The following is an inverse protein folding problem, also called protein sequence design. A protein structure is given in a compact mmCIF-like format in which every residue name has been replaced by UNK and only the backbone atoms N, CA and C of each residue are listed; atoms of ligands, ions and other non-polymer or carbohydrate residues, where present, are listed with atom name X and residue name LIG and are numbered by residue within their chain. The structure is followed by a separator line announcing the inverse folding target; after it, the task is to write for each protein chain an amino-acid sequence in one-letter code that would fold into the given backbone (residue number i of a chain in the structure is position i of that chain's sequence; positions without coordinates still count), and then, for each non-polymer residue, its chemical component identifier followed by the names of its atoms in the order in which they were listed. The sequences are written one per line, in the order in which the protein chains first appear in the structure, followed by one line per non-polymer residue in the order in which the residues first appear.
data_IF_365356883637
#
_entry.id   IF_365356883637
#
_cell.length_a   1.000
_cell.length_b   1.000
_cell.length_c   1.000
_cell.angle_alpha   90.00
_cell.angle_beta   90.00
_cell.angle_gamma   90.00
#
_symmetry.space_group_name_H-M   'P 1'
#
loop_
_entity.id
_entity.type
_entity.pdbx_description
1 polymer ?
#
# COMPACT_ATOMS: atom_id res chain seq x y z
N UNK A 1 35.77 -28.35 -33.57
CA UNK A 1 35.75 -28.48 -32.15
C UNK A 1 34.99 -27.11 -31.40
N UNK A 2 33.72 -27.71 -31.25
CA UNK A 2 32.89 -26.48 -30.89
C UNK A 2 32.84 -26.83 -28.92
N UNK A 3 33.45 -25.82 -28.55
CA UNK A 3 33.63 -25.50 -27.18
C UNK A 3 32.32 -24.49 -26.90
N UNK A 4 31.30 -25.63 -25.83
CA UNK A 4 30.57 -25.16 -25.74
C UNK A 4 31.02 -24.45 -23.86
N UNK A 5 30.83 -22.85 -24.00
CA UNK A 5 30.93 -21.99 -23.37
C UNK A 5 30.19 -23.12 -21.89
N UNK A 6 31.16 -23.39 -20.71
CA UNK A 6 30.44 -23.63 -19.72
C UNK A 6 29.64 -22.09 -18.94
N UNK A 7 28.17 -22.55 -18.87
CA UNK A 7 27.53 -21.56 -18.43
C UNK A 7 27.83 -21.48 -17.04
N UNK A 8 28.23 -20.60 -16.77
CA UNK A 8 28.92 -20.14 -15.38
C UNK A 8 27.16 -20.58 -14.25
N UNK A 9 27.59 -20.89 -13.07
CA UNK A 9 26.50 -20.75 -12.04
C UNK A 9 26.79 -19.56 -11.25
N UNK A 10 25.18 -18.89 -11.83
CA UNK A 10 25.15 -17.79 -10.86
C UNK A 10 25.39 -17.73 -8.84
N UNK A 11 25.01 -18.81 -8.42
CA UNK A 11 25.37 -19.12 -7.18
C UNK A 11 27.25 -19.12 -6.76
N UNK A 12 26.99 -17.80 -5.79
CA UNK A 12 28.55 -17.78 -5.18
C UNK A 12 28.86 -17.04 -5.65
N UNK A 13 28.76 -16.43 -7.07
CA UNK A 13 29.07 -15.03 -7.88
C UNK A 13 28.79 -13.88 -7.16
N UNK A 14 29.22 -13.16 -7.43
CA UNK A 14 28.99 -11.24 -7.10
C UNK A 14 28.66 -10.92 -8.46
N UNK A 15 26.92 -10.92 -8.39
CA UNK A 15 26.22 -10.30 -9.80
C UNK A 15 26.05 -9.05 -9.83
N UNK A 16 26.56 -8.07 -10.34
CA UNK A 16 26.14 -6.76 -10.57
C UNK A 16 24.56 -6.62 -10.49
N UNK A 17 23.51 -5.97 -10.27
CA UNK A 17 21.93 -5.90 -10.48
C UNK A 17 22.15 -4.72 -11.63
N UNK A 18 21.06 -5.27 -12.23
CA UNK A 18 20.82 -4.57 -13.44
C UNK A 18 20.29 -2.84 -12.87
N UNK A 19 19.80 -2.34 -11.76
CA UNK A 19 19.61 -1.59 -11.57
C UNK A 19 20.44 -0.10 -10.80
N UNK A 20 21.62 -1.28 -10.33
CA UNK A 20 22.56 -0.50 -9.55
C UNK A 20 23.37 1.06 -10.47
N UNK A 21 23.73 0.80 -11.55
CA UNK A 21 24.20 2.08 -12.43
C UNK A 21 23.26 2.94 -12.45
N UNK A 22 22.04 3.01 -13.02
CA UNK A 22 20.84 3.94 -12.71
C UNK A 22 20.69 4.62 -11.76
N UNK A 23 20.73 3.78 -10.34
CA UNK A 23 20.54 4.26 -9.30
C UNK A 23 21.73 5.10 -8.48
N UNK A 24 23.07 4.69 -8.82
CA UNK A 24 24.14 5.37 -8.35
C UNK A 24 24.57 6.47 -8.74
N UNK A 25 24.26 6.90 -10.59
CA UNK A 25 24.07 7.33 -11.30
C UNK A 25 22.99 9.24 -11.33
N UNK A 26 21.89 8.34 -10.49
CA UNK A 26 21.02 9.63 -10.49
C UNK A 26 19.95 9.73 -11.51
N UNK A 27 20.14 8.38 -12.26
CA UNK A 27 18.78 8.27 -12.86
C UNK A 27 17.53 7.01 -13.01
N UNK A 28 17.63 6.68 -11.56
CA UNK A 28 16.69 5.86 -11.30
C UNK A 28 15.45 6.32 -10.95
N UNK A 29 14.15 5.60 -11.12
CA UNK A 29 13.16 6.39 -10.79
C UNK A 29 12.09 5.31 -9.86
N UNK A 30 11.53 5.60 -9.22
CA UNK A 30 10.84 5.22 -8.21
C UNK A 30 9.69 5.56 -8.29
N UNK A 31 8.49 4.68 -8.14
CA UNK A 31 7.11 4.96 -8.42
C UNK A 31 6.52 6.35 -8.01
N UNK A 32 7.10 7.02 -6.89
CA UNK A 32 7.21 8.14 -6.21
C UNK A 32 7.34 8.83 -6.86
N UNK A 33 8.49 9.23 -8.35
CA UNK A 33 8.93 10.11 -8.95
C UNK A 33 8.45 10.09 -10.49
N UNK A 34 7.22 9.44 -10.70
CA UNK A 34 6.47 9.39 -11.39
C UNK A 34 5.55 10.26 -11.31
N UNK A 35 5.55 11.08 -12.05
CA UNK A 35 4.29 12.02 -12.41
C UNK A 35 3.18 12.16 -13.23
N UNK A 36 1.94 12.42 -13.50
CA UNK A 36 0.73 12.37 -14.81
C UNK A 36 -0.11 13.33 -14.92
N UNK A 37 -0.16 14.05 -16.14
CA UNK A 37 -0.46 15.42 -16.09
C UNK A 37 -2.31 14.52 -15.27
N UNK A 38 -2.71 15.22 -14.41
CA UNK A 38 -4.28 15.66 -13.75
C UNK A 38 -3.90 14.66 -12.59
N UNK A 39 -2.70 13.99 -12.10
CA UNK A 39 -2.88 13.06 -11.07
C UNK A 39 -2.83 13.33 -10.21
N UNK A 40 -4.10 12.63 -9.00
CA UNK A 40 -4.24 12.78 -7.99
C UNK A 40 -3.62 11.76 -6.38
N UNK A 41 -3.12 12.69 -5.57
CA UNK A 41 -2.46 12.74 -4.63
C UNK A 41 -3.23 11.92 -2.93
N UNK A 42 -2.91 10.56 -3.03
CA UNK A 42 -3.81 10.03 -1.78
C UNK A 42 -2.99 10.24 -0.25
N UNK A 43 -4.22 10.94 0.47
CA UNK A 43 -3.58 10.90 1.70
C UNK A 43 -4.30 10.11 2.66
N UNK A 44 -3.92 8.88 3.64
CA UNK A 44 -4.46 7.80 4.59
C UNK A 44 -3.97 9.41 5.55
N UNK A 45 -5.58 9.14 6.56
CA UNK A 45 -5.51 9.69 7.76
C UNK A 45 -4.99 9.01 8.85
N UNK A 46 -4.32 8.87 10.06
CA UNK A 46 -4.60 7.13 10.78
C UNK A 46 -4.45 7.89 11.90
N UNK A 47 -5.76 6.86 12.54
CA UNK A 47 -5.65 7.24 14.08
C UNK A 47 -4.56 7.46 15.38
N UNK A 48 -4.44 8.57 15.91
CA UNK A 48 -3.55 8.50 16.74
C UNK A 48 -3.59 7.61 18.18
N UNK A 49 -4.37 6.79 18.37
CA UNK A 49 -4.58 5.57 19.28
C UNK A 49 -4.65 4.66 18.20
N UNK A 50 -3.93 3.88 19.20
CA UNK A 50 -3.89 1.95 18.67
C UNK A 50 -5.36 1.04 19.24
N UNK A 51 -5.66 1.65 19.59
CA UNK A 51 -7.37 0.98 19.71
C UNK A 51 -8.02 1.53 20.22
N UNK A 52 -9.40 2.19 19.71
CA UNK A 52 -10.72 3.04 19.81
C UNK A 52 -11.63 2.76 18.81
N UNK A 53 -12.89 2.65 19.71
CA UNK A 53 -14.60 3.16 19.06
C UNK A 53 -14.68 4.30 18.12
N UNK A 54 -15.09 4.08 16.98
CA UNK A 54 -14.85 5.46 15.93
C UNK A 54 -16.81 5.68 16.72
N UNK A 55 -16.53 6.78 17.63
CA UNK A 55 -17.70 7.07 18.31
C UNK A 55 -18.61 8.17 16.53
N UNK A 56 -17.86 9.19 16.06
CA UNK A 56 -18.54 9.90 15.24
C UNK A 56 -17.30 10.33 14.06
N UNK A 57 -17.52 10.55 12.79
CA UNK A 57 -16.69 10.47 11.65
C UNK A 57 -17.17 11.65 10.93
N UNK A 58 -16.74 13.23 11.36
CA UNK A 58 -17.35 14.33 10.43
C UNK A 58 -16.29 14.32 8.57
N UNK A 59 -16.44 14.20 8.05
CA UNK A 59 -15.70 14.65 6.57
C UNK A 59 -16.20 16.39 5.98
N UNK A 60 -17.43 16.76 6.77
CA UNK A 60 -17.60 17.83 5.86
C UNK A 60 -16.60 19.09 5.56
N UNK A 61 -15.77 19.31 6.27
CA UNK A 61 -14.88 20.57 6.01
C UNK A 61 -13.89 19.49 5.35
N UNK A 62 -13.15 18.57 5.36
CA UNK A 62 -12.62 17.79 4.38
C UNK A 62 -13.24 17.93 2.90
N UNK A 63 -14.39 17.44 2.74
CA UNK A 63 -14.73 17.65 1.69
C UNK A 63 -15.37 18.93 1.01
N UNK A 64 -15.16 20.07 1.77
CA UNK A 64 -15.48 21.26 1.38
C UNK A 64 -13.87 22.11 0.91
N UNK A 65 -12.80 21.54 1.30
CA UNK A 65 -11.73 22.01 1.19
C UNK A 65 -10.73 22.21 -0.53
N UNK A 66 -11.11 22.95 -0.90
CA UNK A 66 -10.22 23.47 -2.78
C UNK A 66 -9.24 22.69 -3.12
N UNK A 67 -9.33 21.71 -3.52
CA UNK A 67 -8.62 21.00 -4.36
C UNK A 67 -9.00 19.42 -3.96
N UNK A 68 -9.29 19.17 -3.15
CA UNK A 68 -10.37 17.71 -2.51
C UNK A 68 -11.13 17.07 -3.74
N UNK A 69 -11.21 16.00 -4.11
CA UNK A 69 -11.61 15.32 -5.24
C UNK A 69 -12.21 14.42 -4.49
N UNK A 70 -12.04 14.01 -3.14
CA UNK A 70 -13.11 12.71 -2.53
C UNK A 70 -12.45 12.47 -1.65
N UNK A 71 -12.93 12.27 -0.50
CA UNK A 71 -12.81 11.81 1.36
C UNK A 71 -13.56 10.61 0.87
N UNK A 72 -12.97 9.16 1.45
CA UNK A 72 -13.76 7.85 1.60
C UNK A 72 -13.39 7.55 2.95
N UNK A 73 -14.42 6.94 3.45
CA UNK A 73 -14.99 6.39 4.59
C UNK A 73 -14.80 4.86 4.46
N UNK A 74 -15.25 4.35 5.30
CA UNK A 74 -15.62 2.64 5.34
C UNK A 74 -16.66 2.78 4.58
N UNK A 75 -17.97 3.67 5.36
CA UNK A 75 -19.25 3.59 4.11
C UNK A 75 -19.08 3.52 3.10
N UNK A 76 -18.29 4.31 2.28
CA UNK A 76 -17.68 4.68 0.97
C UNK A 76 -17.55 3.73 0.22
N UNK A 77 -16.76 2.41 0.90
CA UNK A 77 -15.85 1.33 0.20
C UNK A 77 -16.79 0.08 0.67
N UNK A 78 -18.17 -0.38 0.63
CA UNK A 78 -18.69 -1.55 0.92
C UNK A 78 -18.64 -2.79 -0.01
N UNK A 79 -18.16 -2.49 -1.02
CA UNK A 79 -18.09 -3.54 -1.92
C UNK A 79 -16.67 -3.64 -1.69
N UNK A 80 -15.29 -3.48 -1.17
CA UNK A 80 -13.99 -3.91 -1.04
C UNK A 80 -13.96 -5.01 -0.16
N UNK A 81 -13.68 -5.91 -0.33
CA UNK A 81 -13.56 -7.15 0.27
C UNK A 81 -12.52 -6.63 1.59
N UNK A 82 -12.78 -6.80 2.63
CA UNK A 82 -11.49 -6.88 3.45
C UNK A 82 -10.42 -7.81 3.29
N UNK A 83 -9.28 -7.40 3.92
CA UNK A 83 -8.12 -8.03 3.49
C UNK A 83 -7.95 -9.39 4.09
N UNK A 84 -7.62 -10.18 3.68
CA UNK A 84 -7.15 -11.45 3.88
C UNK A 84 -5.68 -12.16 3.58
N UNK A 85 -5.88 -13.26 4.51
CA UNK A 85 -4.82 -14.18 4.77
C UNK A 85 -4.05 -14.60 3.63
N UNK A 86 -2.97 -14.20 3.32
CA UNK A 86 -2.51 -14.80 1.97
C UNK A 86 -1.60 -16.70 2.27
N UNK A 87 -1.82 -17.20 3.01
CA UNK A 87 -2.03 -18.57 3.53
C UNK A 87 -2.70 -19.51 3.17
N UNK A 88 -3.85 -19.19 2.63
CA UNK A 88 -4.86 -19.88 1.87
C UNK A 88 -6.02 -19.62 3.30
N UNK A 89 -7.17 -20.77 2.51
CA UNK A 89 -8.51 -20.69 3.72
C UNK A 89 -8.21 -21.26 4.95
N UNK A 90 -7.78 -20.62 5.75
CA UNK A 90 -7.76 -20.94 7.42
C UNK A 90 -9.03 -20.34 7.93
N UNK A 91 -9.99 -21.48 8.38
CA UNK A 91 -11.39 -20.91 9.07
C UNK A 91 -11.12 -20.06 10.55
N UNK A 92 -10.29 -20.44 11.10
CA UNK A 92 -9.86 -20.16 12.47
C UNK A 92 -9.38 -18.40 12.77
N UNK A 93 -8.52 -18.04 11.10
CA UNK A 93 -8.41 -16.85 11.34
C UNK A 93 -9.62 -15.91 10.33
N UNK A 94 -11.09 -16.26 10.22
CA UNK A 94 -11.91 -15.15 9.74
C UNK A 94 -12.03 -14.08 10.68
N UNK A 95 -11.87 -14.60 12.33
CA UNK A 95 -12.43 -13.33 13.10
C UNK A 95 -11.23 -12.03 12.98
N UNK A 96 -10.01 -12.44 12.45
CA UNK A 96 -8.70 -11.21 12.05
C UNK A 96 -8.85 -10.79 11.20
N UNK A 97 -9.59 -11.07 9.72
CA UNK A 97 -10.10 -10.32 8.70
C UNK A 97 -9.89 -8.65 9.08
N UNK A 98 -9.42 -8.18 8.33
CA UNK A 98 -9.78 -6.82 8.88
C UNK A 98 -9.75 -5.63 7.53
N UNK A 99 -10.98 -4.73 7.67
CA UNK A 99 -11.35 -3.69 6.62
C UNK A 99 -9.96 -3.31 5.96
N UNK A 100 -10.53 -2.65 5.13
CA UNK A 100 -9.06 -1.90 4.28
C UNK A 100 -8.80 -0.22 4.83
N UNK A 101 -10.37 -0.03 5.22
CA UNK A 101 -10.30 1.48 6.49
C UNK A 101 -11.22 0.99 7.53
N UNK A 102 -10.92 2.04 8.53
CA UNK A 102 -11.36 1.48 10.30
C UNK A 102 -12.72 1.44 9.98
N UNK A 103 -14.17 0.76 10.30
CA UNK A 103 -15.24 0.60 10.53
C UNK A 103 -15.43 0.31 11.83
N UNK A 104 -16.14 1.20 12.62
CA UNK A 104 -16.32 1.11 13.65
C UNK A 104 -15.45 1.06 14.93
N UNK A 105 -14.40 0.72 14.46
CA UNK A 105 -13.17 0.58 15.95
C UNK A 105 -11.76 0.56 14.76
N UNK A 106 -10.94 1.38 15.60
CA UNK A 106 -9.46 1.33 15.24
C UNK A 106 -8.74 0.58 15.65
N UNK A 107 -7.55 -0.22 15.08
CA UNK A 107 -6.98 -1.01 15.56
C UNK A 107 -5.68 -0.83 15.05
N UNK A 108 -4.27 -0.68 15.71
CA UNK A 108 -3.17 -0.97 15.22
C UNK A 108 -2.82 0.89 14.28
N UNK A 109 -3.13 1.68 14.91
CA UNK A 109 -3.28 3.06 14.22
C UNK A 109 -3.68 2.82 13.15
N UNK A 110 -4.92 2.43 12.24
CA UNK A 110 -5.34 1.96 11.44
C UNK A 110 -5.76 2.97 10.71
N UNK A 111 -6.12 3.45 9.31
CA UNK A 111 -6.27 4.44 8.72
C UNK A 111 -7.94 4.55 8.85
N UNK A 112 -8.34 5.58 8.94
CA UNK A 112 -9.50 5.87 9.08
C UNK A 112 -10.58 6.57 7.84
N UNK A 113 -9.59 6.96 7.23
CA UNK A 113 -9.86 7.75 5.98
C UNK A 113 -9.11 7.80 5.34
#
# INVERSE_FOLDING_TARGET
MNSASAKMPWIGQSVTRLEDPPLVTGRGEFAGDINFPHQLHMRMVRSAHAHGRVVALDLSAARALPGVFAVWSAADITDVPPVDFREGFIPALDPYRQPVLADGFVRDRKSVV
#
